data_IF_574215705873
#
_entry.id   IF_574215705873
#
_cell.length_a   1.000
_cell.length_b   1.000
_cell.length_c   1.000
_cell.angle_alpha   90.00
_cell.angle_beta   90.00
_cell.angle_gamma   90.00
#
_symmetry.space_group_name_H-M   'P 1'
#
loop_
_entity.id
_entity.type
_entity.pdbx_description
1 polymer ?
#
# COMPACT_ATOMS: atom_id res chain seq x y z
N UNK A 1 9.38 70.75 9.96
CA UNK A 1 7.82 70.02 10.61
C UNK A 1 7.28 71.47 10.98
N UNK A 2 7.16 72.23 11.64
CA UNK A 2 6.26 73.34 11.90
C UNK A 2 5.14 73.52 10.52
N UNK A 3 5.68 74.07 9.70
CA UNK A 3 5.10 73.83 8.38
C UNK A 3 4.11 73.05 8.18
N UNK A 4 4.01 72.06 7.91
CA UNK A 4 3.51 70.81 7.17
C UNK A 4 3.02 70.53 8.62
N UNK A 5 2.47 70.68 9.75
CA UNK A 5 1.46 70.46 10.74
C UNK A 5 0.24 71.86 10.55
N UNK A 6 0.84 73.20 10.07
CA UNK A 6 -0.34 74.09 9.86
C UNK A 6 -1.06 74.03 8.42
N UNK A 7 -0.19 73.21 7.41
CA UNK A 7 -0.70 73.02 5.88
C UNK A 7 -1.55 71.98 5.99
N UNK A 8 -1.41 70.60 6.75
CA UNK A 8 -2.08 69.97 7.49
C UNK A 8 -4.00 70.09 7.86
N UNK A 9 -3.48 71.24 8.97
CA UNK A 9 -5.02 71.39 9.64
C UNK A 9 -5.61 72.78 8.57
N UNK A 10 -5.02 73.22 7.59
CA UNK A 10 -6.06 74.27 7.06
C UNK A 10 -7.15 73.59 6.06
N UNK A 11 -6.21 72.23 5.44
CA UNK A 11 -6.29 71.37 4.29
C UNK A 11 -7.90 70.56 5.29
N UNK A 12 -7.55 70.49 6.71
CA UNK A 12 -8.58 69.79 7.20
C UNK A 12 -9.91 70.60 7.51
N UNK A 13 -9.62 71.78 7.70
CA UNK A 13 -10.84 72.69 7.81
C UNK A 13 -11.61 72.95 6.46
N UNK A 14 -10.87 73.28 5.49
CA UNK A 14 -11.46 73.74 3.44
C UNK A 14 -11.62 72.37 3.68
N UNK A 15 -11.57 71.18 4.38
CA UNK A 15 -12.09 69.96 3.70
C UNK A 15 -13.97 69.75 4.10
N UNK A 16 -13.64 70.11 5.28
CA UNK A 16 -15.16 69.85 6.19
C UNK A 16 -16.13 70.77 5.79
N UNK A 17 -15.90 72.56 5.18
CA UNK A 17 -16.73 73.25 4.63
C UNK A 17 -16.56 72.82 3.17
N UNK A 18 -16.24 72.25 2.94
CA UNK A 18 -16.52 71.71 1.44
C UNK A 18 -17.16 70.70 1.14
N UNK A 19 -17.59 69.68 2.36
CA UNK A 19 -18.48 68.56 2.91
C UNK A 19 -19.89 69.18 2.96
N UNK A 20 -19.96 70.77 3.65
CA UNK A 20 -20.96 71.08 4.04
C UNK A 20 -21.79 71.70 3.03
N UNK A 21 -21.38 72.16 2.16
CA UNK A 21 -21.55 73.36 0.85
C UNK A 21 -22.01 71.68 0.21
N UNK A 22 -21.21 70.73 -0.38
CA UNK A 22 -21.69 69.81 -1.14
C UNK A 22 -23.10 69.10 -0.57
N UNK A 23 -23.08 68.94 0.72
CA UNK A 23 -24.66 68.47 1.58
C UNK A 23 -25.84 68.91 0.89
N UNK A 24 -25.81 70.60 1.24
CA UNK A 24 -26.71 71.43 1.38
C UNK A 24 -27.46 71.20 -0.62
N UNK A 25 -26.05 71.24 -1.54
CA UNK A 25 -26.02 71.08 -2.83
C UNK A 25 -26.99 69.67 -3.43
N UNK A 26 -26.50 68.60 -2.61
CA UNK A 26 -27.30 67.52 -3.10
C UNK A 26 -28.82 67.02 -2.41
N UNK A 27 -28.76 67.98 -1.31
CA UNK A 27 -29.94 68.25 -0.93
C UNK A 27 -31.37 68.40 -1.70
N UNK A 28 -30.95 69.92 -1.95
CA UNK A 28 -31.53 71.06 -3.59
C UNK A 28 -31.51 69.79 -4.85
N UNK A 29 -31.01 69.06 -5.06
CA UNK A 29 -30.84 68.55 -6.16
C UNK A 29 -31.89 67.16 -6.12
N UNK A 30 -32.29 66.69 -4.79
CA UNK A 30 -32.86 65.41 -4.30
C UNK A 30 -34.25 65.71 -4.10
N UNK A 31 -34.13 66.81 -4.00
CA UNK A 31 -36.01 67.87 -3.65
C UNK A 31 -36.27 68.12 -5.45
N UNK A 32 -35.80 68.46 -6.03
CA UNK A 32 -35.99 69.43 -7.29
C UNK A 32 -36.50 67.81 -8.02
N UNK A 33 -35.40 66.90 -8.11
CA UNK A 33 -35.99 65.74 -8.97
C UNK A 33 -37.34 64.86 -8.20
N UNK A 34 -37.55 64.87 -7.13
CA UNK A 34 -38.94 64.77 -6.24
C UNK A 34 -39.85 65.29 -6.79
N UNK A 35 -39.62 66.45 -6.71
CA UNK A 35 -40.99 67.67 -7.23
C UNK A 35 -40.77 67.15 -9.23
N UNK A 36 -40.08 67.06 -9.57
CA UNK A 36 -40.40 66.56 -11.31
C UNK A 36 -41.30 65.18 -11.20
N UNK A 37 -41.00 64.12 -10.09
CA UNK A 37 -41.40 62.71 -10.37
C UNK A 37 -42.85 62.62 -9.95
N UNK A 38 -43.61 63.64 -8.98
CA UNK A 38 -44.53 64.00 -8.62
C UNK A 38 -45.62 65.26 -9.99
N UNK A 39 -44.80 65.56 -10.35
CA UNK A 39 -45.74 66.58 -11.88
C UNK A 39 -45.72 65.51 -13.07
N UNK A 40 -44.81 64.31 -12.92
CA UNK A 40 -45.53 63.00 -13.82
C UNK A 40 -46.22 62.01 -13.60
N UNK A 41 -46.49 61.59 -12.27
CA UNK A 41 -47.08 60.25 -11.74
C UNK A 41 -48.10 60.91 -11.73
N UNK A 42 -49.31 59.76 -12.36
CA UNK A 42 -50.64 59.28 -11.82
C UNK A 42 -51.47 58.77 -11.11
N UNK A 43 -49.56 57.80 -10.67
CA UNK A 43 -50.10 56.48 -9.27
C UNK A 43 -49.86 57.36 -7.96
N UNK A 44 -51.18 57.24 -7.28
CA UNK A 44 -51.08 57.55 -5.48
C UNK A 44 -50.27 57.05 -4.93
N UNK A 45 -49.80 55.57 -5.01
CA UNK A 45 -48.65 55.14 -4.10
C UNK A 45 -47.43 55.43 -4.54
N UNK A 46 -47.03 56.00 -6.13
CA UNK A 46 -45.70 56.31 -5.87
C UNK A 46 -46.01 57.92 -5.50
N UNK A 47 -46.60 58.57 -5.66
CA UNK A 47 -47.14 60.12 -5.14
C UNK A 47 -46.85 60.54 -3.57
N UNK A 48 -47.60 59.07 -2.95
CA UNK A 48 -46.91 58.66 -1.36
C UNK A 48 -45.79 58.61 -1.07
N UNK A 49 -45.06 58.14 -1.76
CA UNK A 49 -44.11 57.44 -1.27
C UNK A 49 -42.94 58.50 -1.71
N UNK A 50 -43.11 59.34 -2.48
CA UNK A 50 -42.57 60.71 -3.29
C UNK A 50 -42.54 61.93 -2.32
N UNK A 51 -44.13 61.70 -1.88
CA UNK A 51 -44.15 63.07 -0.68
C UNK A 51 -43.50 62.41 0.82
N UNK A 52 -43.17 61.47 0.84
CA UNK A 52 -42.58 61.03 2.13
C UNK A 52 -41.40 61.01 2.40
N UNK A 53 -40.10 60.34 1.06
CA UNK A 53 -39.51 61.09 1.06
C UNK A 53 -38.49 62.41 0.54
N UNK A 54 -39.86 63.04 0.33
CA UNK A 54 -39.21 64.80 0.48
C UNK A 54 -39.94 65.53 1.76
N UNK A 55 -40.19 64.77 2.84
CA UNK A 55 -40.92 65.41 4.46
C UNK A 55 -39.52 64.69 4.83
N UNK A 56 -39.31 63.42 4.91
CA UNK A 56 -37.84 63.02 5.48
C UNK A 56 -37.10 63.81 5.31
N UNK A 57 -36.70 64.64 3.91
CA UNK A 57 -35.70 65.66 3.73
C UNK A 57 -35.66 66.78 4.51
N UNK A 58 -36.97 67.09 4.69
CA UNK A 58 -37.66 68.44 5.09
C UNK A 58 -37.89 68.34 6.50
N UNK A 59 -37.61 67.01 7.41
CA UNK A 59 -38.52 67.00 8.56
C UNK A 59 -37.81 67.59 9.88
N UNK A 60 -36.56 68.15 9.77
CA UNK A 60 -35.72 68.81 10.78
C UNK A 60 -35.72 70.38 10.48
N UNK A 61 -35.79 70.62 9.39
CA UNK A 61 -35.52 72.42 8.47
C UNK A 61 -36.88 72.77 8.41
N UNK A 62 -37.66 72.15 8.14
CA UNK A 62 -38.96 73.42 7.43
C UNK A 62 -40.82 72.38 7.94
N UNK A 63 -40.57 72.67 9.57
CA UNK A 63 -42.02 72.02 9.79
C UNK A 63 -43.39 72.18 9.29
N UNK A 64 -43.41 73.56 9.01
CA UNK A 64 -44.83 73.84 8.67
C UNK A 64 -44.50 73.42 7.26
N UNK A 65 -43.91 73.22 5.87
CA UNK A 65 -44.04 72.38 4.72
C UNK A 65 -43.74 70.77 5.23
N UNK A 66 -42.94 70.15 6.58
CA UNK A 66 -43.39 68.68 6.43
C UNK A 66 -44.78 68.52 7.09
N UNK A 67 -45.89 69.60 8.07
CA UNK A 67 -46.75 69.01 8.15
C UNK A 67 -47.82 68.83 7.18
N UNK A 68 -47.38 70.33 5.88
CA UNK A 68 -48.72 70.06 4.89
C UNK A 68 -48.17 69.15 4.17
N UNK A 69 -46.84 68.05 3.45
CA UNK A 69 -46.46 66.97 3.15
C UNK A 69 -46.88 65.62 4.41
N UNK A 70 -47.22 65.41 5.24
CA UNK A 70 -48.06 64.79 5.72
C UNK A 70 -49.49 65.04 5.93
N UNK A 71 -50.28 65.81 5.74
CA UNK A 71 -51.57 65.95 6.19
C UNK A 71 -51.95 65.46 4.22
N UNK A 72 -51.00 66.12 3.72
CA UNK A 72 -51.00 65.55 2.16
C UNK A 72 -51.26 63.61 1.64
N UNK A 73 -50.00 63.04 2.70
CA UNK A 73 -50.33 62.10 2.24
C UNK A 73 -51.35 61.47 3.24
N UNK A 74 -51.91 61.21 4.14
CA UNK A 74 -52.94 61.08 5.24
C UNK A 74 -54.42 61.33 4.11
N UNK A 75 -54.45 62.59 3.91
CA UNK A 75 -55.85 62.61 2.43
C UNK A 75 -55.83 61.61 1.55
N UNK A 76 -54.51 61.68 0.65
CA UNK A 76 -54.67 60.38 -0.22
C UNK A 76 -54.37 59.19 -0.01
N UNK A 77 -54.21 58.90 1.39
CA UNK A 77 -54.33 57.19 1.82
C UNK A 77 -55.70 57.05 2.06
N UNK A 78 -56.64 58.36 3.05
CA UNK A 78 -58.00 58.36 3.29
C UNK A 78 -59.11 58.00 2.42
N UNK A 79 -58.52 58.52 0.73
CA UNK A 79 -59.13 58.82 -0.10
C UNK A 79 -59.41 57.26 -1.14
N UNK A 80 -57.90 56.74 -1.31
CA UNK A 80 -57.61 55.40 -1.27
C UNK A 80 -58.21 54.25 -0.51
N UNK A 81 -58.40 54.34 0.34
CA UNK A 81 -58.88 53.31 1.61
C UNK A 81 -60.82 53.25 1.73
N UNK A 82 -61.24 54.44 0.41
CA UNK A 82 -63.03 54.39 0.26
C UNK A 82 -63.11 53.22 -0.93
N UNK A 83 -62.03 52.90 -2.04
CA UNK A 83 -62.45 52.18 -2.55
C UNK A 83 -60.68 50.82 -2.68
N UNK A 84 -60.79 50.45 -2.14
CA UNK A 84 -59.23 49.50 -2.01
C UNK A 84 -59.19 48.69 -2.69
N UNK A 85 -58.34 48.53 -3.57
CA UNK A 85 -58.70 47.42 -4.40
C UNK A 85 -58.02 46.13 -4.39
N UNK A 86 -57.10 45.39 -2.99
CA UNK A 86 -56.92 44.35 -2.62
C UNK A 86 -56.33 44.50 -0.74
N UNK A 87 -56.50 43.46 0.05
CA UNK A 87 -56.75 43.73 1.39
C UNK A 87 -54.99 44.03 1.39
N UNK A 88 -54.06 43.51 0.82
CA UNK A 88 -52.67 43.81 0.52
C UNK A 88 -52.34 45.32 0.39
N UNK A 89 -53.25 45.89 -0.34
CA UNK A 89 -52.94 47.65 -0.73
C UNK A 89 -54.10 48.54 0.80
N UNK A 90 -54.79 47.36 1.19
CA UNK A 90 -55.66 48.28 2.16
C UNK A 90 -54.68 48.31 3.73
N UNK A 91 -53.91 47.41 4.10
CA UNK A 91 -52.86 47.38 5.03
C UNK A 91 -51.74 48.67 4.50
N UNK A 92 -51.43 48.22 3.30
CA UNK A 92 -50.25 49.08 3.29
C UNK A 92 -50.73 50.66 3.45
N UNK A 93 -51.36 51.20 2.95
CA UNK A 93 -52.19 52.87 3.14
C UNK A 93 -52.61 52.56 4.77
N UNK A 94 -52.65 51.79 5.34
CA UNK A 94 -53.10 51.67 6.75
C UNK A 94 -51.89 52.33 7.28
N UNK A 95 -50.62 51.87 6.91
CA UNK A 95 -49.64 51.80 7.35
C UNK A 95 -48.59 52.95 6.99
N UNK A 96 -49.27 53.55 5.87
CA UNK A 96 -48.75 55.13 5.87
C UNK A 96 -49.52 55.90 6.34
N UNK A 97 -51.16 55.63 6.79
CA UNK A 97 -51.80 56.58 7.56
C UNK A 97 -50.86 56.60 8.96
N UNK A 98 -50.27 55.39 9.56
CA UNK A 98 -50.13 55.29 10.71
C UNK A 98 -48.87 56.38 11.07
N UNK A 99 -48.05 55.97 10.10
CA UNK A 99 -46.45 56.81 9.97
C UNK A 99 -47.31 58.30 9.72
N UNK A 100 -47.77 58.84 9.23
CA UNK A 100 -47.99 60.02 8.85
C UNK A 100 -49.00 61.29 9.98
N UNK A 101 -49.56 60.04 10.74
CA UNK A 101 -50.51 60.40 12.06
C UNK A 101 -49.10 60.63 13.30
N UNK A 102 -48.03 59.88 13.08
CA UNK A 102 -46.91 59.87 14.31
C UNK A 102 -46.05 61.28 14.01
N UNK A 103 -45.65 61.55 12.60
CA UNK A 103 -45.37 62.39 12.37
C UNK A 103 -45.95 63.91 12.52
N UNK A 104 -47.22 63.97 12.06
CA UNK A 104 -48.23 64.56 12.40
C UNK A 104 -48.02 65.48 14.05
N UNK A 105 -48.01 64.16 14.82
CA UNK A 105 -48.25 64.24 16.11
C UNK A 105 -46.64 65.11 16.92
N UNK A 106 -45.54 64.76 16.18
CA UNK A 106 -44.10 64.57 16.17
C UNK A 106 -44.45 66.18 16.29
N UNK A 107 -44.69 66.87 15.08
CA UNK A 107 -44.35 68.50 14.45
C UNK A 107 -45.52 69.39 15.36
N UNK A 108 -46.68 68.75 15.87
CA UNK A 108 -47.41 69.55 16.85
C UNK A 108 -46.86 69.38 18.47
N UNK A 109 -46.55 68.41 19.09
CA UNK A 109 -45.70 68.23 19.95
C UNK A 109 -44.30 68.41 20.45
N UNK A 110 -43.18 69.44 19.21
CA UNK A 110 -41.66 69.43 19.38
C UNK A 110 -42.22 70.63 18.89
N UNK A 111 -42.25 71.07 17.67
CA UNK A 111 -42.35 72.01 16.64
C UNK A 111 -43.23 73.30 17.26
N UNK A 112 -44.94 72.82 17.61
CA UNK A 112 -45.63 74.08 17.82
C UNK A 112 -46.07 74.07 19.39
N UNK A 113 -45.73 73.37 20.12
CA UNK A 113 -45.92 72.90 21.47
C UNK A 113 -47.27 73.02 22.15
N UNK A 114 -47.95 72.47 21.23
CA UNK A 114 -49.67 71.70 21.45
C UNK A 114 -50.05 70.68 22.03
N UNK A 115 -49.55 70.58 22.70
CA UNK A 115 -49.76 68.65 23.33
C UNK A 115 -51.28 68.25 23.08
N UNK A 116 -52.32 68.87 23.26
CA UNK A 116 -53.34 68.14 22.87
C UNK A 116 -53.87 68.42 21.47
N UNK A 117 -53.09 68.96 20.55
CA UNK A 117 -53.65 68.49 19.04
C UNK A 117 -52.60 67.27 18.96
N UNK A 118 -51.17 67.09 19.39
CA UNK A 118 -50.74 66.11 19.23
C UNK A 118 -51.02 64.83 19.52
N UNK A 119 -51.38 65.30 21.02
CA UNK A 119 -52.51 64.13 21.13
C UNK A 119 -53.03 63.27 20.62
N UNK A 120 -54.14 63.86 19.65
CA UNK A 120 -55.77 63.81 18.93
C UNK A 120 -54.55 62.91 17.68
N UNK A 121 -53.69 63.31 17.01
CA UNK A 121 -52.64 62.53 16.31
C UNK A 121 -52.08 61.26 16.72
N UNK A 122 -51.52 61.10 17.94
CA UNK A 122 -51.25 60.11 18.30
C UNK A 122 -52.23 58.88 18.58
N UNK A 123 -53.31 59.44 19.01
CA UNK A 123 -54.40 58.25 19.04
C UNK A 123 -55.13 57.66 18.30
N UNK A 124 -54.91 58.63 17.23
CA UNK A 124 -55.34 58.18 15.59
C UNK A 124 -54.64 56.98 15.04
N UNK A 125 -53.48 57.48 15.16
CA UNK A 125 -52.04 56.29 15.01
C UNK A 125 -52.40 54.93 15.49
N UNK A 126 -52.76 55.17 17.33
CA UNK A 126 -52.52 54.06 17.62
C UNK A 126 -54.06 53.41 17.36
N UNK A 127 -55.41 53.96 16.84
CA UNK A 127 -55.89 53.28 16.91
C UNK A 127 -56.22 52.62 15.32
N UNK A 128 -55.22 52.58 13.89
CA UNK A 128 -54.96 52.21 12.84
C UNK A 128 -53.72 51.22 13.47
N UNK A 129 -52.68 51.27 13.94
CA UNK A 129 -51.39 49.98 14.38
C UNK A 129 -52.73 48.93 15.32
N UNK A 130 -53.56 49.47 16.20
CA UNK A 130 -54.37 48.21 17.01
C UNK A 130 -55.06 47.21 15.08
N UNK A 131 -55.38 47.98 14.22
CA UNK A 131 -55.89 46.94 12.85
C UNK A 131 -55.00 46.60 12.20
N UNK A 132 -53.40 46.70 12.60
CA UNK A 132 -52.04 46.37 11.90
C UNK A 132 -51.59 44.99 12.09
N UNK A 133 -51.57 44.83 13.29
CA UNK A 133 -50.71 43.44 14.46
C UNK A 133 -49.68 43.78 14.73
N UNK A 134 -49.41 44.68 14.40
CA UNK A 134 -47.44 45.25 14.27
C UNK A 134 -47.12 45.75 15.39
N UNK A 135 -47.18 44.85 16.57
CA UNK A 135 -46.53 44.89 17.51
C UNK A 135 -45.02 45.82 18.37
N UNK A 136 -44.14 45.84 17.24
CA UNK A 136 -43.09 46.64 17.83
C UNK A 136 -43.20 47.87 17.67
N UNK A 137 -44.26 48.73 16.68
CA UNK A 137 -44.34 49.92 16.08
C UNK A 137 -45.16 50.94 17.37
N UNK A 138 -46.73 49.46 18.09
CA UNK A 138 -47.23 49.98 18.73
C UNK A 138 -46.56 50.45 20.24
N UNK A 139 -45.22 49.75 20.33
CA UNK A 139 -44.75 49.86 21.70
C UNK A 139 -44.16 51.49 21.74
N UNK A 140 -43.59 52.24 20.57
CA UNK A 140 -43.26 53.64 20.51
C UNK A 140 -44.52 54.39 20.80
N UNK A 141 -45.67 54.05 19.78
CA UNK A 141 -46.56 55.00 19.84
C UNK A 141 -47.40 55.27 20.96
N UNK A 142 -47.43 53.90 22.12
CA UNK A 142 -47.97 54.16 23.03
C UNK A 142 -47.31 54.62 24.57
N UNK A 143 -45.79 54.77 24.04
CA UNK A 143 -44.77 55.58 25.33
C UNK A 143 -45.08 56.92 24.89
N UNK A 144 -45.32 57.67 23.68
CA UNK A 144 -45.43 58.56 23.37
C UNK A 144 -46.65 59.54 23.59
N UNK A 145 -47.78 58.53 24.03
CA UNK A 145 -49.17 58.97 24.17
C UNK A 145 -49.15 58.96 25.51
N UNK A 146 -48.50 57.66 26.53
CA UNK A 146 -48.61 58.05 28.20
C UNK A 146 -47.53 59.16 28.60
N UNK A 147 -46.68 59.42 27.98
CA UNK A 147 -45.62 60.78 28.07
C UNK A 147 -46.66 61.85 27.50
N UNK A 148 -47.64 62.04 26.43
CA UNK A 148 -48.71 63.12 26.59
C UNK A 148 -49.43 63.66 27.73
N UNK A 149 -50.18 62.39 27.67
CA UNK A 149 -50.72 62.33 29.37
C UNK A 149 -50.59 62.93 30.78
N UNK A 150 -49.14 62.17 30.64
CA UNK A 150 -48.49 62.48 31.96
C UNK A 150 -48.21 64.32 32.24
N UNK A 151 -47.41 65.05 30.80
CA UNK A 151 -47.46 66.30 30.77
C UNK A 151 -48.92 66.96 31.29
N UNK A 152 -49.69 66.20 30.43
CA UNK A 152 -51.52 66.84 30.83
C UNK A 152 -51.90 66.51 32.17
N UNK A 153 -51.15 65.99 32.91
CA UNK A 153 -51.57 65.78 34.57
C UNK A 153 -52.58 64.41 34.61
N UNK A 154 -53.01 63.65 33.26
CA UNK A 154 -54.07 62.38 33.66
C UNK A 154 -52.82 61.44 33.72
N UNK A 155 -52.95 61.13 34.87
CA UNK A 155 -51.67 60.19 34.95
C UNK A 155 -52.46 58.55 34.84
N UNK A 156 -53.60 58.43 35.25
CA UNK A 156 -54.85 57.65 35.47
C UNK A 156 -54.47 56.84 33.64
N UNK A 157 -55.03 57.85 32.73
CA UNK A 157 -54.54 57.09 31.27
C UNK A 157 -53.26 57.01 30.54
N UNK A 158 -52.14 58.06 31.07
CA UNK A 158 -50.58 57.40 30.91
C UNK A 158 -50.28 56.44 31.38
N UNK A 159 -50.53 55.62 32.70
CA UNK A 159 -50.32 54.35 32.83
C UNK A 159 -50.89 53.67 32.39
N UNK A 160 -52.32 53.57 31.65
CA UNK A 160 -53.21 52.52 31.10
C UNK A 160 -52.50 52.35 29.75
N UNK A 161 -51.80 53.50 29.10
CA UNK A 161 -50.94 53.52 27.88
C UNK A 161 -49.34 52.79 28.07
N UNK A 162 -48.58 53.02 29.46
CA UNK A 162 -47.45 52.84 29.73
C UNK A 162 -47.43 50.79 29.61
N UNK A 163 -48.61 50.26 30.41
CA UNK A 163 -49.13 48.88 30.69
C UNK A 163 -49.56 48.73 29.34
N UNK A 164 -49.88 48.90 28.21
CA UNK A 164 -49.89 48.63 27.15
C UNK A 164 -48.23 48.27 26.64
N UNK A 165 -47.52 49.16 26.37
CA UNK A 165 -46.45 49.07 26.00
C UNK A 165 -45.27 47.92 26.79
N UNK A 166 -45.66 47.85 28.08
CA UNK A 166 -44.72 46.77 28.95
C UNK A 166 -45.29 45.35 28.31
N UNK A 167 -46.44 45.35 27.73
CA UNK A 167 -47.13 43.78 27.69
C UNK A 167 -46.52 43.34 26.25
N UNK A 168 -46.53 44.49 25.44
CA UNK A 168 -45.66 44.20 23.74
C UNK A 168 -44.16 43.48 24.04
N UNK A 169 -43.40 44.93 24.69
CA UNK A 169 -42.33 44.33 24.68
C UNK A 169 -41.82 43.21 25.66
N UNK A 170 -42.52 42.42 26.83
CA UNK A 170 -42.09 41.33 27.27
C UNK A 170 -42.44 40.48 26.43
N UNK A 171 -43.82 40.39 25.36
CA UNK A 171 -43.83 39.31 24.62
C UNK A 171 -43.07 39.19 23.33
N UNK A 172 -41.98 40.26 23.03
CA UNK A 172 -41.05 39.77 22.20
C UNK A 172 -39.97 39.48 22.77
N UNK A 173 -39.26 39.85 24.24
CA UNK A 173 -38.62 39.34 24.70
C UNK A 173 -38.44 37.71 24.73
N UNK A 174 -39.08 36.90 25.21
CA UNK A 174 -40.14 35.57 25.40
C UNK A 174 -39.40 34.79 24.12
N UNK A 175 -39.76 35.21 23.08
CA UNK A 175 -40.09 34.74 21.88
C UNK A 175 -38.63 34.73 20.93
N UNK A 176 -37.50 35.91 21.34
CA UNK A 176 -36.44 35.37 20.72
C UNK A 176 -35.47 34.71 21.89
N UNK A 177 -35.68 34.86 23.05
CA UNK A 177 -34.98 33.80 24.30
C UNK A 177 -35.13 32.03 24.07
N UNK A 178 -36.91 31.59 23.86
CA UNK A 178 -36.87 30.64 23.01
C UNK A 178 -36.00 30.31 21.57
N UNK A 179 -36.49 30.91 20.04
CA UNK A 179 -35.63 30.64 19.34
C UNK A 179 -33.71 30.69 19.18
N UNK A 180 -33.51 31.67 20.61
CA UNK A 180 -31.96 31.01 20.66
C UNK A 180 -31.48 30.08 21.71
N UNK A 181 -32.17 29.50 22.06
CA UNK A 181 -32.21 28.80 22.67
C UNK A 181 -32.82 27.27 22.23
N UNK A 182 -33.35 27.44 21.47
CA UNK A 182 -33.68 25.82 20.27
C UNK A 182 -32.26 26.13 19.50
N UNK A 183 -31.83 26.90 18.63
CA UNK A 183 -30.98 27.12 17.67
C UNK A 183 -29.48 26.65 18.63
N UNK A 184 -29.24 26.71 20.08
CA UNK A 184 -28.40 26.26 20.25
C UNK A 184 -28.40 25.16 20.43
N UNK A 185 -29.08 23.96 20.68
CA UNK A 185 -29.38 23.02 21.44
C UNK A 185 -29.34 22.35 19.85
N UNK A 186 -29.58 22.88 18.30
CA UNK A 186 -29.63 21.80 17.14
C UNK A 186 -27.87 22.28 16.75
N UNK A 187 -27.61 23.31 17.19
CA UNK A 187 -25.84 23.27 16.86
C UNK A 187 -25.29 22.10 17.73
N UNK A 188 -25.47 21.88 19.22
CA UNK A 188 -24.76 20.88 19.36
C UNK A 188 -24.99 19.36 19.15
N UNK A 189 -25.98 19.02 18.99
CA UNK A 189 -26.42 18.24 18.15
C UNK A 189 -25.78 17.50 17.00
N UNK A 190 -25.79 18.67 16.06
CA UNK A 190 -25.02 18.58 15.03
C UNK A 190 -23.53 18.23 14.82
N UNK A 191 -23.16 19.00 15.94
CA UNK A 191 -21.58 19.18 16.25
C UNK A 191 -21.14 17.54 16.57
N UNK A 192 -21.81 16.95 17.42
CA UNK A 192 -22.06 15.77 18.05
C UNK A 192 -22.58 14.51 16.82
N UNK A 193 -22.94 14.59 15.71
CA UNK A 193 -23.28 13.79 14.83
C UNK A 193 -22.11 13.94 14.06
N UNK A 194 -21.75 15.17 13.43
CA UNK A 194 -20.01 15.25 12.48
C UNK A 194 -18.73 14.64 13.54
N UNK A 195 -18.78 14.64 15.13
CA UNK A 195 -17.94 14.30 15.84
C UNK A 195 -17.97 12.46 15.20
N UNK A 196 -18.94 12.13 16.03
CA UNK A 196 -19.73 10.27 15.48
C UNK A 196 -19.14 9.98 13.87
N UNK A 197 -19.41 11.16 13.07
CA UNK A 197 -19.91 10.53 11.92
C UNK A 197 -17.59 10.82 11.62
N UNK A 198 -16.94 11.50 11.69
CA UNK A 198 -15.67 11.52 11.87
C UNK A 198 -14.68 10.20 12.49
N UNK A 199 -14.99 9.81 13.36
CA UNK A 199 -14.78 8.92 14.11
C UNK A 199 -15.09 7.71 13.53
N UNK A 200 -16.08 6.87 13.09
CA UNK A 200 -16.57 5.92 12.17
C UNK A 200 -15.84 6.16 10.88
N UNK A 201 -15.61 7.24 10.19
CA UNK A 201 -14.58 7.05 9.27
C UNK A 201 -13.04 6.83 9.34
N UNK A 202 -12.97 7.35 10.33
CA UNK A 202 -11.25 7.05 10.46
C UNK A 202 -11.29 5.63 10.78
N UNK A 203 -12.19 5.31 11.44
CA UNK A 203 -11.79 3.61 11.77
C UNK A 203 -12.09 2.78 10.77
N UNK A 204 -12.96 2.98 9.59
CA UNK A 204 -13.02 2.67 8.45
C UNK A 204 -11.90 2.38 7.58
N UNK A 205 -11.56 4.00 7.57
CA UNK A 205 -10.36 4.26 6.63
C UNK A 205 -8.53 3.46 7.39
N UNK A 206 -8.67 3.32 8.55
CA UNK A 206 -7.66 2.09 9.37
C UNK A 206 -8.08 1.00 8.61
N UNK A 207 -9.45 0.33 8.80
CA UNK A 207 -9.35 -0.75 8.36
C UNK A 207 -8.78 -1.64 6.74
N UNK A 208 -9.32 -0.22 6.27
CA UNK A 208 -9.01 -0.27 4.40
C UNK A 208 -8.03 -0.57 4.44
N UNK A 209 -6.94 0.36 5.24
CA UNK A 209 -5.19 0.24 4.86
C UNK A 209 -4.87 -1.06 5.82
N UNK A 210 -5.27 -2.01 6.73
CA UNK A 210 -4.97 -2.70 7.37
C UNK A 210 -5.06 -3.99 6.26
N UNK A 211 -6.46 -4.25 5.46
CA UNK A 211 -6.94 -5.08 4.68
C UNK A 211 -5.97 -4.68 3.20
N UNK A 212 -5.71 -3.79 2.76
CA UNK A 212 -4.69 -3.51 1.81
C UNK A 212 -3.12 -4.22 2.23
N UNK A 213 -2.90 -3.93 3.08
CA UNK A 213 -1.52 -4.43 3.96
C UNK A 213 -1.56 -6.35 4.24
N UNK A 214 -2.22 -6.29 4.00
CA UNK A 214 -2.59 -8.06 4.38
C UNK A 214 -2.65 -8.84 2.68
N UNK A 215 -3.14 -8.19 1.69
CA UNK A 215 -3.24 -8.29 0.47
C UNK A 215 -2.05 -8.32 -0.20
N UNK A 216 -1.50 -7.10 -0.08
CA UNK A 216 0.44 -6.97 -0.62
C UNK A 216 0.72 -7.99 0.02
N UNK A 217 0.98 -8.93 0.85
CA UNK A 217 1.45 -9.33 1.97
C UNK A 217 1.47 -11.19 1.14
N UNK A 218 -0.18 -11.28 1.17
CA UNK A 218 -0.19 -12.31 -0.01
C UNK A 218 0.06 -12.69 -1.45
N UNK A 219 0.02 -11.59 -2.14
CA UNK A 219 0.39 -11.38 -3.29
C UNK A 219 1.92 -11.88 -3.29
N UNK A 220 2.77 -11.07 -2.53
CA UNK A 220 3.97 -11.22 -2.55
C UNK A 220 4.28 -12.33 -2.26
N UNK A 221 3.38 -13.42 -1.09
CA UNK A 221 3.95 -14.37 -0.75
C UNK A 221 3.59 -15.87 -2.19
N UNK A 222 2.93 -15.95 -2.72
CA UNK A 222 2.27 -16.13 -3.83
C UNK A 222 3.10 -16.16 -5.25
N UNK A 223 3.77 -14.88 -5.47
CA UNK A 223 4.89 -14.83 -6.23
C UNK A 223 6.30 -15.59 -6.18
N UNK A 224 6.63 -15.54 -4.49
CA UNK A 224 7.87 -16.35 -4.12
C UNK A 224 7.39 -17.64 -4.26
N UNK A 225 6.22 -18.59 -3.97
CA UNK A 225 5.92 -19.90 -3.60
C UNK A 225 5.93 -20.16 -5.50
N UNK A 226 5.65 -19.62 -6.38
CA UNK A 226 5.56 -19.77 -8.05
C UNK A 226 7.27 -20.51 -8.30
N UNK A 227 7.71 -19.02 -7.06
CA UNK A 227 9.14 -18.94 -7.79
C UNK A 227 10.15 -19.76 -7.23
N UNK A 228 9.87 -20.62 -6.29
CA UNK A 228 10.31 -22.01 -5.26
C UNK A 228 9.99 -22.80 -6.07
N UNK A 229 8.68 -23.12 -6.53
CA UNK A 229 8.32 -23.85 -7.73
C UNK A 229 8.99 -24.54 -8.59
N UNK A 230 8.97 -23.70 -9.24
CA UNK A 230 9.95 -23.47 -10.84
C UNK A 230 11.19 -23.87 -10.62
N UNK A 231 11.87 -23.38 -9.69
CA UNK A 231 13.15 -23.99 -8.88
C UNK A 231 13.30 -25.47 -8.73
N UNK A 232 12.47 -25.80 -7.83
CA UNK A 232 12.35 -27.21 -7.65
C UNK A 232 11.90 -28.38 -8.93
N UNK A 233 11.02 -27.48 -9.68
CA UNK A 233 10.92 -28.68 -10.83
C UNK A 233 11.88 -28.41 -11.87
N UNK A 234 12.76 -27.76 -12.24
CA UNK A 234 14.06 -27.24 -12.75
C UNK A 234 14.96 -28.42 -12.02
N UNK A 235 15.03 -28.05 -10.66
CA UNK A 235 16.24 -29.37 -10.42
C UNK A 235 15.68 -30.69 -10.15
N UNK A 236 14.36 -30.84 -9.94
CA UNK A 236 14.06 -32.22 -9.90
C UNK A 236 13.97 -32.84 -11.27
N UNK A 237 13.77 -32.08 -12.32
CA UNK A 237 13.99 -32.79 -14.13
C UNK A 237 15.68 -32.80 -14.13
N UNK A 238 16.47 -32.09 -13.89
CA UNK A 238 17.78 -31.93 -13.87
C UNK A 238 18.86 -33.21 -13.21
N UNK A 239 18.29 -33.17 -11.97
CA UNK A 239 18.12 -35.10 -11.11
C UNK A 239 18.02 -36.25 -11.88
N UNK A 240 16.46 -35.75 -12.36
CA UNK A 240 16.22 -37.37 -13.22
C UNK A 240 17.12 -37.58 -14.17
N UNK A 241 17.69 -36.88 -14.90
CA UNK A 241 18.92 -36.70 -16.34
C UNK A 241 19.60 -37.16 -15.62
N UNK A 242 20.63 -36.97 -14.93
CA UNK A 242 21.58 -37.33 -14.20
C UNK A 242 21.67 -38.72 -13.71
N UNK A 243 20.73 -38.86 -12.96
CA UNK A 243 20.62 -39.75 -12.40
C UNK A 243 20.14 -41.21 -13.11
N UNK A 244 19.47 -41.13 -14.52
CA UNK A 244 19.71 -41.93 -15.40
C UNK A 244 20.91 -41.67 -16.51
N UNK A 245 21.73 -41.30 -16.44
CA UNK A 245 23.14 -41.35 -16.87
C UNK A 245 23.88 -42.31 -16.20
N UNK A 246 24.08 -41.89 -14.58
CA UNK A 246 25.06 -42.48 -13.87
C UNK A 246 24.62 -44.45 -13.64
N UNK A 247 23.08 -44.43 -13.51
CA UNK A 247 22.50 -45.53 -13.88
C UNK A 247 23.08 -46.71 -15.02
N UNK A 248 23.10 -46.02 -16.09
CA UNK A 248 23.53 -46.67 -17.07
C UNK A 248 25.23 -46.60 -17.32
N UNK A 249 25.95 -45.67 -16.51
CA UNK A 249 27.27 -45.59 -16.30
C UNK A 249 27.56 -46.95 -15.78
N UNK A 250 26.88 -47.21 -14.43
CA UNK A 250 26.58 -48.37 -13.47
C UNK A 250 26.67 -49.72 -13.96
N UNK A 251 25.82 -49.39 -15.07
CA UNK A 251 25.44 -50.97 -15.97
C UNK A 251 26.60 -51.07 -16.70
N UNK A 252 27.15 -50.49 -17.39
CA UNK A 252 28.27 -50.65 -18.34
C UNK A 252 29.64 -51.27 -17.67
N UNK A 253 29.67 -50.33 -16.24
CA UNK A 253 30.98 -50.64 -14.88
C UNK A 253 30.88 -51.72 -14.76
N UNK A 254 29.41 -52.09 -14.55
CA UNK A 254 29.21 -53.82 -13.98
C UNK A 254 29.61 -54.97 -14.51
N UNK A 255 28.88 -54.96 -16.28
CA UNK A 255 28.74 -55.72 -17.14
C UNK A 255 30.71 -55.91 -17.40
N UNK A 256 31.30 -55.05 -17.74
CA UNK A 256 32.64 -54.67 -18.08
C UNK A 256 33.78 -55.35 -17.12
N UNK A 257 33.01 -54.76 -15.64
CA UNK A 257 33.68 -56.01 -14.59
C UNK A 257 33.53 -57.53 -14.54
N UNK A 258 32.37 -57.31 -14.92
CA UNK A 258 31.85 -58.95 -14.95
C UNK A 258 32.66 -59.83 -16.02
N UNK A 259 33.20 -59.05 -17.32
CA UNK A 259 33.38 -59.63 -18.63
C UNK A 259 35.09 -60.12 -18.01
N UNK A 260 35.56 -58.83 -17.28
CA UNK A 260 37.36 -58.72 -16.82
C UNK A 260 37.69 -59.78 -15.97
N UNK A 261 36.14 -60.27 -14.78
CA UNK A 261 36.87 -61.65 -13.76
C UNK A 261 36.31 -62.76 -14.46
N UNK A 262 35.39 -63.19 -15.47
CA UNK A 262 35.49 -64.27 -16.51
C UNK A 262 36.13 -64.78 -16.93
N UNK A 263 36.83 -63.60 -17.56
CA UNK A 263 38.17 -63.84 -18.58
C UNK A 263 39.75 -64.19 -17.79
N UNK A 264 39.35 -63.28 -16.13
CA UNK A 264 40.54 -64.24 -15.60
C UNK A 264 40.40 -65.61 -14.79
N UNK A 265 38.84 -65.69 -14.90
CA UNK A 265 39.01 -66.59 -13.97
C UNK A 265 39.05 -67.87 -14.88
N UNK A 266 39.05 -67.87 -16.77
CA UNK A 266 39.21 -68.98 -17.33
C UNK A 266 40.72 -69.10 -17.51
N UNK A 267 41.42 -67.91 -17.47
CA UNK A 267 42.96 -68.05 -17.26
C UNK A 267 43.44 -68.78 -16.31
N UNK A 268 42.40 -68.68 -15.03
CA UNK A 268 43.53 -69.30 -13.84
C UNK A 268 42.84 -71.12 -13.87
N UNK A 269 41.61 -71.29 -14.93
CA UNK A 269 41.58 -72.49 -15.40
C UNK A 269 43.02 -73.37 -16.63
N UNK A 270 43.52 -72.30 -17.25
CA UNK A 270 44.05 -72.75 -18.14
C UNK A 270 45.19 -73.30 -17.44
N UNK A 271 45.74 -72.42 -16.62
CA UNK A 271 46.77 -72.10 -15.69
C UNK A 271 47.01 -73.13 -14.99
N UNK A 272 46.05 -73.72 -13.90
CA UNK A 272 45.96 -74.79 -13.39
C UNK A 272 45.62 -76.61 -14.03
N UNK A 273 45.29 -76.21 -15.51
CA UNK A 273 45.29 -77.31 -16.19
C UNK A 273 46.71 -77.67 -16.64
N UNK A 274 47.51 -76.52 -16.80
CA UNK A 274 48.65 -76.89 -17.28
C UNK A 274 49.78 -77.32 -16.16
N UNK A 275 50.02 -77.28 -14.79
CA UNK A 275 50.54 -77.32 -13.55
C UNK A 275 50.02 -78.78 -13.49
N UNK A 276 50.95 -79.59 -12.64
CA UNK A 276 50.78 -81.19 -12.20
C UNK A 276 49.56 -81.40 -11.56
N UNK A 277 48.86 -82.19 -11.81
CA UNK A 277 47.70 -82.49 -10.69
C UNK A 277 48.10 -83.18 -9.50
N UNK A 278 47.53 -82.69 -8.19
CA UNK A 278 47.85 -82.90 -7.17
C UNK A 278 47.86 -85.03 -7.06
N UNK A 279 46.56 -85.04 -7.78
CA UNK A 279 46.83 -86.49 -8.02
C UNK A 279 47.87 -87.02 -8.23
N UNK A 280 48.17 -87.13 -9.88
CA UNK A 280 49.62 -87.42 -9.98
C UNK A 280 51.03 -87.11 -9.13
N UNK A 281 51.28 -86.32 -8.40
CA UNK A 281 51.93 -85.68 -7.57
C UNK A 281 52.14 -86.32 -6.65
N UNK A 282 51.17 -87.01 -6.15
CA UNK A 282 51.22 -88.43 -5.07
C UNK A 282 51.26 -89.18 -5.71
N UNK A 283 51.29 -89.61 -6.50
CA UNK A 283 51.61 -91.36 -7.23
C UNK A 283 52.99 -91.38 -7.66
N UNK A 284 53.58 -90.26 -8.34
CA UNK A 284 55.01 -90.49 -8.41
C UNK A 284 55.91 -90.29 -7.09
N UNK A 285 55.26 -88.93 -5.83
CA UNK A 285 55.98 -88.97 -5.05
C UNK A 285 55.22 -88.59 -3.69
N UNK A 286 55.21 -90.01 -3.46
CA UNK A 286 53.96 -90.36 -2.19
C UNK A 286 54.36 -89.55 -0.75
N UNK A 287 55.04 -89.71 -0.29
CA UNK A 287 55.93 -88.93 0.99
C UNK A 287 55.75 -87.60 0.85
N UNK A 288 54.69 -86.26 -0.26
CA UNK A 288 54.97 -85.17 -0.36
C UNK A 288 54.03 -84.20 -0.05
N UNK A 289 53.86 -82.86 -0.13
CA UNK A 289 52.83 -82.12 -0.13
C UNK A 289 53.35 -80.57 -0.80
N UNK A 290 52.39 -80.11 -1.21
CA UNK A 290 51.73 -79.23 -2.18
C UNK A 290 51.38 -77.85 -0.94
N UNK A 291 52.20 -76.40 -0.79
CA UNK A 291 51.56 -75.27 -0.16
C UNK A 291 51.98 -74.45 -0.85
N UNK A 292 50.35 -73.94 -1.65
CA UNK A 292 50.04 -73.33 -3.03
C UNK A 292 49.06 -72.33 -2.60
N UNK A 293 49.61 -70.91 -2.59
CA UNK A 293 48.67 -69.95 -1.85
C UNK A 293 48.45 -68.37 -2.67
N UNK A 294 48.49 -68.34 -4.03
CA UNK A 294 48.64 -67.21 -4.57
C UNK A 294 47.85 -66.21 -4.26
N UNK A 295 48.71 -64.88 -4.66
CA UNK A 295 48.24 -63.21 -4.38
C UNK A 295 46.46 -63.14 -5.02
N UNK A 296 46.69 -63.27 -6.08
CA UNK A 296 45.55 -63.28 -7.11
C UNK A 296 45.16 -64.11 -7.58
N UNK A 297 44.02 -64.37 -8.36
CA UNK A 297 43.12 -65.34 -9.02
C UNK A 297 44.14 -66.27 -9.79
N UNK A 298 44.96 -65.34 -10.56
CA UNK A 298 46.46 -66.54 -10.77
C UNK A 298 48.02 -66.01 -10.41
N UNK A 299 48.68 -66.80 -10.58
CA UNK A 299 49.84 -66.26 -9.68
C UNK A 299 50.98 -66.19 -10.80
N UNK A 300 52.12 -65.74 -10.43
CA UNK A 300 53.34 -66.37 -11.06
C UNK A 300 54.33 -67.47 -10.98
N UNK A 301 54.02 -67.81 -9.34
CA UNK A 301 54.66 -69.12 -8.65
C UNK A 301 53.73 -70.25 -9.36
N UNK A 302 54.75 -70.85 -9.43
CA UNK A 302 54.23 -72.61 -9.75
C UNK A 302 54.74 -73.86 -9.39
N UNK A 303 54.42 -74.69 -9.83
CA UNK A 303 55.23 -76.09 -9.71
C UNK A 303 55.27 -76.79 -10.45
N UNK A 304 56.08 -77.73 -10.99
CA UNK A 304 55.93 -78.98 -11.62
C UNK A 304 56.42 -80.29 -11.35
N UNK A 305 56.01 -81.90 -12.22
CA UNK A 305 56.83 -82.40 -11.52
C UNK A 305 56.15 -83.52 -12.79
N UNK A 306 57.60 -84.42 -12.65
CA UNK A 306 57.64 -85.62 -14.12
C UNK A 306 58.46 -86.43 -13.80
N UNK A 307 57.65 -87.51 -13.87
CA UNK A 307 58.59 -89.24 -13.98
C UNK A 307 58.83 -89.65 -15.29
N UNK A 308 60.22 -89.66 -15.63
CA UNK A 308 60.80 -90.19 -16.82
C UNK A 308 60.61 -91.50 -16.88
N UNK A 309 60.71 -92.29 -18.10
CA UNK A 309 60.57 -93.83 -18.05
C UNK A 309 61.68 -94.47 -17.95
N UNK A 310 62.79 -93.90 -17.33
CA UNK A 310 63.82 -94.26 -16.56
C UNK A 310 63.86 -94.52 -14.96
N UNK A 311 63.00 -94.17 -14.94
CA UNK A 311 63.09 -93.78 -13.04
C UNK A 311 63.57 -92.61 -12.44
N UNK A 312 64.12 -91.57 -13.18
CA UNK A 312 64.14 -90.66 -12.60
C UNK A 312 63.31 -89.52 -12.77
N UNK A 313 62.79 -88.66 -11.63
CA UNK A 313 61.88 -88.15 -11.08
C UNK A 313 62.38 -86.31 -11.27
N UNK A 314 61.92 -85.87 -12.28
CA UNK A 314 62.33 -84.12 -12.01
C UNK A 314 61.11 -83.31 -11.20
N UNK A 315 61.12 -82.89 -9.89
CA UNK A 315 60.42 -81.32 -9.62
C UNK A 315 60.97 -80.32 -9.53
N UNK A 316 60.55 -79.44 -10.15
CA UNK A 316 60.52 -77.85 -9.44
C UNK A 316 59.55 -76.65 -8.75
N UNK A 317 59.84 -75.97 -8.13
CA UNK A 317 59.00 -74.87 -7.53
C UNK A 317 59.75 -73.63 -8.40
N UNK A 318 59.30 -72.62 -8.72
CA UNK A 318 59.53 -71.15 -9.10
C UNK A 318 58.62 -70.20 -9.26
N UNK A 319 59.08 -69.10 -9.02
CA UNK A 319 58.59 -67.77 -8.57
C UNK A 319 58.94 -67.11 -9.89
N UNK A 320 58.00 -66.68 -10.22
CA UNK A 320 58.28 -65.67 -11.52
C UNK A 320 57.66 -64.16 -11.12
N UNK A 321 58.71 -63.03 -11.85
CA UNK A 321 58.69 -62.02 -11.66
C UNK A 321 57.24 -61.03 -11.86
N UNK A 322 56.54 -60.54 -11.04
CA UNK A 322 54.81 -59.69 -11.06
C UNK A 322 53.96 -60.93 -10.54
N UNK A 323 52.71 -60.15 -10.33
CA UNK A 323 51.48 -60.72 -9.97
C UNK A 323 50.41 -60.59 -10.71
N UNK A 324 49.39 -61.69 -10.40
CA UNK A 324 48.19 -61.56 -11.51
C UNK A 324 48.19 -62.19 -12.88
N UNK A 325 47.81 -61.57 -13.81
CA UNK A 325 48.15 -62.46 -15.63
C UNK A 325 49.00 -62.04 -16.35
N UNK A 326 49.80 -60.87 -15.82
CA UNK A 326 51.17 -60.87 -16.55
C UNK A 326 52.00 -62.37 -16.24
N UNK A 327 52.06 -62.66 -14.58
CA UNK A 327 53.04 -63.39 -13.88
C UNK A 327 52.37 -64.74 -13.98
N UNK A 328 50.86 -65.05 -14.74
CA UNK A 328 50.30 -66.19 -14.90
C UNK A 328 51.32 -66.58 -16.60
N UNK A 329 51.29 -65.68 -17.40
CA UNK A 329 51.77 -66.09 -18.69
C UNK A 329 53.11 -66.85 -18.21
N UNK A 330 53.90 -65.67 -17.58
CA UNK A 330 55.85 -65.93 -17.02
C UNK A 330 55.92 -67.80 -16.68
N UNK A 331 54.47 -68.07 -16.15
CA UNK A 331 54.75 -69.55 -15.16
C UNK A 331 54.30 -70.23 -16.12
N UNK A 332 53.31 -70.12 -17.40
CA UNK A 332 52.46 -71.13 -18.47
C UNK A 332 54.00 -70.79 -19.20
N UNK A 333 54.84 -70.09 -19.99
CA UNK A 333 56.11 -70.09 -20.15
C UNK A 333 56.88 -71.00 -19.82
N UNK A 334 57.33 -70.92 -18.65
CA UNK A 334 58.23 -71.99 -17.68
C UNK A 334 57.90 -73.24 -17.92
N UNK A 335 56.28 -73.61 -17.29
CA UNK A 335 56.03 -75.29 -17.53
C UNK A 335 56.23 -75.30 -18.83
N UNK A 336 56.04 -74.51 -19.95
CA UNK A 336 56.07 -75.21 -21.04
C UNK A 336 57.26 -75.60 -21.88
N UNK A 337 58.52 -74.86 -21.08
CA UNK A 337 59.87 -74.71 -21.25
C UNK A 337 60.30 -76.34 -20.32
N UNK A 338 59.87 -76.22 -19.69
CA UNK A 338 60.23 -77.80 -18.99
C UNK A 338 59.70 -79.51 -19.43
N UNK A 339 58.50 -78.81 -20.13
CA UNK A 339 57.74 -80.18 -20.88
C UNK A 339 58.75 -80.43 -22.27
N UNK A 340 58.95 -79.23 -22.28
CA UNK A 340 59.83 -79.56 -24.17
C UNK A 340 61.67 -79.79 -23.50
N UNK A 341 62.31 -79.21 -22.91
CA UNK A 341 63.77 -79.57 -22.10
C UNK A 341 63.93 -81.08 -21.41
N UNK A 342 62.52 -81.41 -21.03
CA UNK A 342 62.81 -83.04 -20.08
C UNK A 342 62.38 -83.80 -20.76
N UNK A 343 60.54 -83.92 -21.32
CA UNK A 343 59.52 -84.55 -22.06
C UNK A 343 60.26 -84.98 -23.48
N UNK A 344 60.40 -83.84 -24.42
CA UNK A 344 60.49 -83.99 -25.98
C UNK A 344 61.95 -84.44 -26.07
N UNK A 345 63.18 -83.30 -25.52
CA UNK A 345 64.55 -83.06 -26.22
C UNK A 345 65.21 -84.12 -24.94
N UNK A 346 64.27 -84.98 -23.76
CA UNK A 346 65.07 -85.96 -22.92
C UNK A 346 66.31 -84.86 -22.34
N UNK A 347 66.94 -83.36 -21.94
CA UNK A 347 68.20 -83.57 -21.53
C UNK A 347 67.80 -84.06 -20.30
N UNK A 348 68.91 -84.27 -19.54
CA UNK A 348 69.11 -85.30 -18.33
C UNK A 348 69.77 -84.37 -16.90
N UNK A 349 70.60 -83.31 -17.47
CA UNK A 349 71.10 -82.65 -16.50
C UNK A 349 70.39 -81.65 -16.25
N UNK A 350 69.93 -80.89 -14.81
CA UNK A 350 69.31 -80.11 -14.24
C UNK A 350 70.16 -78.52 -14.83
N UNK A 351 71.45 -78.31 -14.54
CA UNK A 351 71.59 -77.17 -14.72
C UNK A 351 71.62 -76.44 -16.22
N UNK A 352 72.23 -77.74 -17.22
CA UNK A 352 71.73 -77.43 -18.87
C UNK A 352 69.97 -77.29 -19.05
N UNK A 353 69.50 -77.87 -18.05
CA UNK A 353 67.91 -77.33 -18.89
C UNK A 353 67.43 -76.20 -17.88
N UNK A 354 68.30 -75.29 -16.74
CA UNK A 354 67.83 -74.15 -16.26
C UNK A 354 68.66 -73.35 -17.55
N UNK A 355 69.81 -73.31 -17.82
CA UNK A 355 70.69 -72.98 -19.02
C UNK A 355 70.12 -72.25 -20.01
N UNK A 356 68.98 -73.79 -20.43
CA UNK A 356 68.37 -73.80 -22.25
C UNK A 356 67.13 -72.91 -21.92
N UNK A 357 66.54 -72.74 -20.63
CA UNK A 357 65.64 -72.35 -20.08
C UNK A 357 65.55 -70.40 -19.82
N UNK A 358 66.85 -70.22 -19.50
CA UNK A 358 67.16 -68.76 -19.28
C UNK A 358 67.21 -68.30 -20.90
N UNK A 359 68.29 -68.76 -21.89
CA UNK A 359 68.68 -68.23 -22.90
C UNK A 359 66.98 -67.92 -23.83
N UNK A 360 66.10 -68.90 -23.91
CA UNK A 360 64.38 -68.81 -24.56
C UNK A 360 63.87 -67.80 -23.61
N UNK A 361 63.81 -67.61 -22.44
CA UNK A 361 63.02 -66.81 -21.63
C UNK A 361 63.57 -65.46 -22.49
N UNK A 362 64.89 -65.38 -22.13
CA UNK A 362 65.59 -64.10 -22.87
C UNK A 362 64.91 -63.74 -24.36
N UNK A 363 65.43 -64.77 -24.95
CA UNK A 363 65.19 -64.66 -26.47
C UNK A 363 63.53 -64.17 -26.44
N UNK A 364 62.57 -65.05 -25.64
CA UNK A 364 61.23 -64.52 -25.84
C UNK A 364 60.64 -63.22 -25.50
N UNK A 365 61.65 -63.05 -24.41
CA UNK A 365 61.16 -61.51 -23.41
C UNK A 365 61.70 -60.48 -24.47
N UNK A 366 62.92 -60.24 -24.72
CA UNK A 366 63.72 -59.33 -25.52
C UNK A 366 63.26 -59.14 -26.69
N UNK A 367 62.61 -58.52 -27.03
CA UNK A 367 62.20 -57.77 -28.60
C UNK A 367 63.51 -56.50 -28.72
N UNK A 368 64.23 -56.81 -30.16
CA UNK A 368 65.01 -56.37 -30.25
C UNK A 368 64.73 -54.97 -30.60
N UNK A 369 63.83 -54.34 -30.70
CA UNK A 369 62.78 -53.00 -31.56
C UNK A 369 62.46 -52.03 -30.35
N UNK A 370 62.23 -52.48 -28.89
CA UNK A 370 61.75 -52.24 -27.65
C UNK A 370 63.15 -51.20 -26.81
N UNK A 371 63.23 -50.17 -26.84
CA UNK A 371 63.81 -49.62 -25.85
C UNK A 371 64.11 -49.69 -24.49
N UNK A 372 63.21 -50.56 -23.89
CA UNK A 372 62.49 -50.82 -22.66
C UNK A 372 62.87 -52.20 -22.56
N UNK A 373 64.33 -52.11 -21.32
CA UNK A 373 64.65 -53.92 -21.04
C UNK A 373 63.58 -54.17 -19.87
N UNK A 374 62.67 -55.23 -20.85
CA UNK A 374 62.11 -56.04 -19.62
C UNK A 374 62.43 -56.53 -18.68
N UNK A 375 62.51 -56.16 -17.54
CA UNK A 375 63.45 -56.96 -16.33
C UNK A 375 62.29 -58.51 -15.27
N UNK A 376 61.57 -58.62 -16.34
CA UNK A 376 60.68 -60.12 -16.64
C UNK A 376 61.31 -61.42 -16.32
N UNK A 377 61.58 -62.08 -14.93
CA UNK A 377 62.46 -62.99 -14.84
C UNK A 377 61.88 -64.54 -13.72
N UNK A 378 62.35 -65.33 -13.71
CA UNK A 378 62.15 -66.12 -12.67
C UNK A 378 62.85 -67.20 -11.92
N UNK A 379 62.58 -67.39 -10.68
CA UNK A 379 63.71 -67.99 -10.01
C UNK A 379 63.16 -69.14 -9.88
N UNK A 380 63.79 -70.38 -10.35
CA UNK A 380 63.63 -72.06 -10.14
C UNK A 380 64.32 -72.52 -9.54
N UNK A 381 64.22 -73.38 -8.81
CA UNK A 381 64.80 -74.68 -7.97
C UNK A 381 64.17 -75.99 -8.83
N UNK A 382 65.39 -76.15 -9.78
CA UNK A 382 65.38 -77.87 -10.26
C UNK A 382 65.43 -78.85 -9.64
N UNK A 383 65.04 -79.77 -9.11
CA UNK A 383 65.95 -80.87 -8.76
C UNK A 383 65.48 -82.13 -9.20
N UNK A 384 66.58 -83.47 -9.40
CA UNK A 384 66.43 -84.77 -9.98
C UNK A 384 66.78 -85.73 -8.96
N UNK A 385 65.56 -86.96 -8.30
CA UNK A 385 65.59 -87.33 -7.72
C UNK A 385 65.79 -89.04 -8.41
N UNK A 386 67.20 -90.44 -8.30
CA UNK A 386 66.77 -91.00 -8.68
C UNK A 386 66.37 -91.78 -7.89
N UNK A 387 65.23 -93.03 -7.26
CA UNK A 387 65.49 -93.79 -6.32
C UNK A 387 65.76 -95.46 -6.65
N UNK A 388 66.84 -95.55 -7.89
CA UNK A 388 67.48 -96.95 -7.91
C UNK A 388 68.76 -96.50 -7.98
N UNK A 389 69.22 -96.31 -6.67
CA UNK A 389 70.81 -96.54 -5.96
C UNK A 389 70.68 -96.92 -4.80
#
# INVERSE_FOLDING_TARGET
MKKTICSILAVFILTQLNCYSQEITRTSIKIDRIKQILEKTESDTVRILQLQNWSDIIFYSNPDLHLKLQTDIVNLCEDNLLNPSNEKEKKWFKEQIWIAFDHIGSIYFYDYDEPLKALKFYLKSAEVLETLDHLNSSSITYDIIGNIYQQLGNYQKANGYFQKRIKIDQSISKKFEEKLLLDSIQLVNRNKEIAFQKETAAKEEKLKKEAERLNTILEIGIVLFLLSFVIVYVQWRKTRKQNKIIEEQHRQLDENHKEITDSISYAKNIQDAMMTSTVYLKDVLPESFIFFKPKDVVSGDYYWVYKTPYNNIYFTVADCTGHGVPGAFMSMIGTSLLNENIIEKKVNNPGEILDNMRDKIIASLNNKDSKKETRDGMDVALCKINFKN
#
